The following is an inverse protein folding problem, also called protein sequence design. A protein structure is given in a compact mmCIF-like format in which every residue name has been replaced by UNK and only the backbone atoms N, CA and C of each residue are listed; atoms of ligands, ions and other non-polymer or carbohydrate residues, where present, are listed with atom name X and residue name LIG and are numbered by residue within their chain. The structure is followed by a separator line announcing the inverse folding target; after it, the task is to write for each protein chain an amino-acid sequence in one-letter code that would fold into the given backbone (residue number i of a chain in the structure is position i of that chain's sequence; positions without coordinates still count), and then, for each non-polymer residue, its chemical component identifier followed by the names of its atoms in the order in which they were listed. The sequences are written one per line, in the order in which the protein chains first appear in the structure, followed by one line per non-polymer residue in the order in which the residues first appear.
data_IF_881414474558
#
_entry.id   IF_881414474558
#
_cell.length_a   1.000
_cell.length_b   1.000
_cell.length_c   1.000
_cell.angle_alpha   90.00
_cell.angle_beta   90.00
_cell.angle_gamma   90.00
#
_symmetry.space_group_name_H-M   'P 1'
#
loop_
_entity.id
_entity.type
_entity.pdbx_description
1 polymer ?
#
# COMPACT_ATOMS: atom_id res chain seq x y z
N UNK A 1 8.22 3.98 -8.04
CA UNK A 1 7.08 2.84 -7.46
C UNK A 1 5.80 3.79 -7.36
N UNK A 2 5.73 4.84 -6.35
CA UNK A 2 4.54 5.94 -6.62
C UNK A 2 5.07 7.22 -5.81
N UNK A 3 4.12 8.60 -6.39
CA UNK A 3 4.56 9.75 -5.25
C UNK A 3 3.27 10.42 -5.11
N UNK A 4 3.50 10.80 -4.05
CA UNK A 4 2.26 12.12 -3.65
C UNK A 4 2.21 13.43 -4.72
N UNK A 5 1.08 13.79 -5.39
CA UNK A 5 0.98 14.89 -6.01
C UNK A 5 0.03 15.70 -5.57
N UNK A 6 0.30 16.55 -5.01
CA UNK A 6 -1.22 17.39 -4.28
C UNK A 6 -2.05 16.42 -2.81
N UNK A 7 -2.64 15.80 -3.62
CA UNK A 7 -3.43 15.12 -2.52
C UNK A 7 -3.74 13.81 -2.97
N UNK A 8 -2.99 13.22 -4.11
CA UNK A 8 -2.92 11.91 -4.50
C UNK A 8 -1.92 11.00 -4.85
N UNK A 9 -1.91 9.82 -4.68
CA UNK A 9 -0.42 9.32 -4.68
C UNK A 9 -1.02 8.78 -5.99
N UNK A 10 0.17 8.98 -6.61
CA UNK A 10 0.17 8.58 -8.41
C UNK A 10 1.00 7.49 -8.66
N UNK A 11 0.75 6.22 -8.89
CA UNK A 11 1.70 5.31 -9.06
C UNK A 11 2.05 4.53 -10.34
N UNK A 12 3.33 4.49 -10.62
CA UNK A 12 4.19 4.19 -12.16
C UNK A 12 3.44 2.65 -12.28
N UNK A 13 2.74 2.90 -13.47
CA UNK A 13 2.51 0.90 -14.09
C UNK A 13 3.00 0.84 -14.83
N UNK A 14 4.18 1.68 -15.81
CA UNK A 14 5.28 1.53 -16.54
C UNK A 14 6.23 0.94 -15.93
N UNK A 15 6.63 1.00 -14.39
CA UNK A 15 7.43 0.77 -13.64
C UNK A 15 7.54 -1.02 -13.64
N UNK A 16 8.82 -1.85 -14.05
CA UNK A 16 8.79 -3.42 -14.24
C UNK A 16 8.60 -3.70 -12.79
N UNK A 17 8.95 -3.60 -11.40
CA UNK A 17 8.27 -4.22 -10.21
C UNK A 17 6.38 -4.17 -10.57
N UNK A 18 5.50 -2.87 -10.98
CA UNK A 18 4.49 -3.04 -11.25
C UNK A 18 3.57 -4.00 -12.07
N UNK A 19 4.25 -4.29 -13.27
CA UNK A 19 4.25 -4.69 -13.99
C UNK A 19 4.58 -6.61 -13.58
N UNK A 20 5.44 -7.04 -12.83
CA UNK A 20 5.59 -8.08 -11.65
C UNK A 20 4.46 -8.43 -10.85
N UNK A 21 3.99 -7.28 -10.19
CA UNK A 21 2.98 -7.61 -8.88
C UNK A 21 1.80 -7.54 -9.98
N UNK A 22 1.26 -7.24 -10.79
CA UNK A 22 0.29 -7.37 -11.43
C UNK A 22 0.47 -8.42 -12.18
N UNK A 23 1.23 -9.46 -13.15
CA UNK A 23 1.61 -10.93 -13.56
C UNK A 23 1.61 -11.92 -12.03
N UNK A 24 1.68 -11.26 -11.35
CA UNK A 24 1.67 -12.22 -9.79
C UNK A 24 0.43 -12.50 -8.53
N UNK A 25 -0.66 -11.33 -9.66
CA UNK A 25 -1.67 -11.10 -8.72
C UNK A 25 -1.57 -10.23 -7.43
N UNK A 26 -0.09 -9.86 -7.29
CA UNK A 26 -0.43 -9.10 -6.11
C UNK A 26 -0.25 -7.71 -6.53
N UNK A 27 -1.34 -6.80 -7.30
CA UNK A 27 -1.18 -5.96 -7.61
C UNK A 27 -1.24 -4.55 -5.89
N UNK A 28 -2.63 -5.41 -5.74
CA UNK A 28 -3.10 -4.11 -4.17
C UNK A 28 -1.96 -4.69 -2.73
N UNK A 29 -1.22 -5.35 -3.15
CA UNK A 29 0.34 -5.03 -2.08
C UNK A 29 1.00 -4.58 -2.84
N UNK A 30 1.53 -4.04 -4.06
CA UNK A 30 2.28 -3.34 -4.60
C UNK A 30 1.82 -1.77 -4.42
N UNK A 31 0.69 -1.17 -4.55
CA UNK A 31 -0.19 -0.47 -4.57
C UNK A 31 0.05 0.33 -2.95
N UNK A 32 -0.15 -0.71 -1.95
CA UNK A 32 -0.34 -0.74 -0.82
C UNK A 32 0.92 -0.41 -0.17
N UNK A 33 2.33 -1.00 -0.44
CA UNK A 33 3.34 -0.63 -0.60
C UNK A 33 3.82 0.91 -1.04
N UNK A 34 3.67 1.05 -2.45
CA UNK A 34 3.88 2.37 -3.25
C UNK A 34 2.80 3.77 -2.19
N UNK A 35 1.84 3.68 -1.92
CA UNK A 35 1.52 4.59 -0.66
C UNK A 35 2.09 4.84 0.47
N UNK A 36 2.18 3.62 0.55
CA UNK A 36 3.14 3.49 2.11
C UNK A 36 4.10 4.55 2.13
N UNK A 37 5.40 3.86 1.19
CA UNK A 37 6.42 4.84 1.32
C UNK A 37 6.38 6.15 0.40
N UNK A 38 5.16 6.44 -0.30
CA UNK A 38 4.69 7.77 -0.72
C UNK A 38 4.86 8.73 0.89
N UNK A 39 3.71 8.17 1.97
CA UNK A 39 3.15 8.76 3.16
C UNK A 39 4.35 8.80 3.71
N UNK A 40 5.51 7.95 3.96
CA UNK A 40 6.65 7.86 5.17
C UNK A 40 7.05 9.16 5.03
N UNK A 41 7.77 9.43 3.62
CA UNK A 41 8.13 10.72 3.50
C UNK A 41 7.68 12.08 3.75
N UNK A 42 6.49 12.63 4.21
CA UNK A 42 5.65 13.16 4.35
C UNK A 42 4.89 13.12 6.13
N UNK A 43 5.14 11.96 6.71
CA UNK A 43 4.36 11.34 7.16
C UNK A 43 5.43 11.66 9.07
N UNK A 44 6.50 11.20 8.76
CA UNK A 44 7.53 10.49 9.71
C UNK A 44 8.91 11.35 9.37
N UNK A 45 9.67 11.28 10.57
CA UNK A 45 11.36 11.47 10.44
C UNK A 45 12.53 10.82 9.61
N UNK A 46 12.88 10.45 8.33
CA UNK A 46 13.65 9.56 8.00
C UNK A 46 14.01 8.43 8.85
N UNK A 47 14.19 8.64 9.93
CA UNK A 47 14.72 6.97 10.91
C UNK A 47 13.29 6.72 11.31
N UNK A 48 11.95 6.68 10.79
CA UNK A 48 11.12 6.63 11.52
C UNK A 48 10.11 5.71 9.89
N UNK A 49 11.02 6.41 9.01
CA UNK A 49 10.28 5.51 7.86
C UNK A 49 10.17 3.64 7.54
N UNK A 50 10.89 3.13 8.11
CA UNK A 50 10.41 1.89 7.68
C UNK A 50 9.53 1.23 9.01
N UNK A 51 9.57 1.73 10.16
CA UNK A 51 8.57 1.44 11.08
C UNK A 51 7.27 1.92 10.77
N UNK A 52 6.61 3.14 10.12
CA UNK A 52 5.48 3.42 9.39
C UNK A 52 5.14 2.74 8.30
N UNK A 53 6.00 2.43 7.29
CA UNK A 53 5.82 1.52 6.14
C UNK A 53 4.90 0.04 6.95
N UNK A 54 5.75 -0.43 7.79
CA UNK A 54 5.60 -1.89 8.47
C UNK A 54 4.31 -1.25 9.46
N UNK A 55 4.01 -0.29 9.88
CA UNK A 55 2.70 -0.52 10.80
C UNK A 55 1.25 -0.18 9.65
N UNK A 56 1.52 0.45 8.77
CA UNK A 56 0.85 0.89 7.56
C UNK A 56 0.58 -0.08 6.87
N UNK A 57 1.96 -1.28 6.51
CA UNK A 57 1.02 -2.35 6.20
C UNK A 57 0.23 -3.55 6.82
N UNK A 58 0.50 -3.77 8.22
CA UNK A 58 -0.24 -4.22 8.81
C UNK A 58 -1.30 -3.69 9.08
N UNK A 59 -1.59 -2.17 9.57
CA UNK A 59 -3.25 -2.05 9.25
C UNK A 59 -3.82 -2.20 8.32
N UNK A 60 -3.14 -2.46 6.76
CA UNK A 60 -3.57 -2.88 6.11
C UNK A 60 -4.00 -3.79 5.45
N UNK A 61 -3.44 -4.80 5.66
CA UNK A 61 -3.79 -6.42 5.93
C UNK A 61 -5.18 -6.86 6.78
N UNK A 62 -5.08 -6.16 8.11
CA UNK A 62 -5.89 -6.31 9.04
C UNK A 62 -7.52 -5.70 8.56
N UNK A 63 -7.13 -4.68 7.55
CA UNK A 63 -8.66 -4.18 7.15
C UNK A 63 -9.13 -5.10 6.40
N UNK A 64 -8.34 -5.88 5.49
CA UNK A 64 -8.82 -6.72 4.70
C UNK A 64 -9.41 -7.90 4.96
N UNK A 65 -8.86 -8.35 6.20
CA UNK A 65 -9.38 -9.36 7.10
C UNK A 65 -11.36 -9.08 7.20
N UNK A 66 -10.85 -8.15 8.21
CA UNK A 66 -12.17 -7.33 8.27
C UNK A 66 -13.31 -7.22 7.62
N UNK A 67 -13.10 -6.92 6.45
CA UNK A 67 -14.26 -6.71 5.04
C UNK A 67 -14.00 -8.05 4.88
N UNK A 68 -13.83 -9.06 4.53
CA UNK A 68 -13.63 -10.31 4.35
C UNK A 68 -14.77 -10.86 5.53
N UNK A 69 -14.41 -10.81 6.61
CA UNK A 69 -15.74 -11.57 7.59
C UNK A 69 -16.89 -10.98 8.11
N UNK A 70 -16.72 -9.34 7.27
CA UNK A 70 -17.68 -8.77 6.97
C UNK A 70 -19.27 -9.29 5.72
N UNK A 71 -18.16 -9.19 4.94
CA UNK A 71 -18.74 -10.44 3.49
C UNK A 71 -19.35 -11.59 3.70
N UNK A 72 -18.55 -12.25 4.49
CA UNK A 72 -18.95 -13.92 4.96
C UNK A 72 -20.32 -14.01 6.27
N UNK A 73 -20.38 -12.87 6.85
CA UNK A 73 -21.94 -12.80 7.54
C UNK A 73 -22.70 -12.30 7.42
N UNK A 74 -23.20 -11.90 5.64
CA UNK A 74 -24.10 -11.36 4.60
C UNK A 74 -24.46 -11.99 3.57
N UNK A 75 -23.94 -13.53 3.45
CA UNK A 75 -24.43 -14.26 2.92
C UNK A 75 -25.14 -15.53 3.63
#
# INVERSE_FOLDING_TARGET
LGRLVESTVVINDAHPAYRRAVASRSEGYHIALAVALALARLAVPPAEAHEFVTAFLVRWGEALDGARRKSRSRS
#
